data_IF_594517078968
#
_entry.id   IF_594517078968
#
_cell.length_a   1.000
_cell.length_b   1.000
_cell.length_c   1.000
_cell.angle_alpha   90.00
_cell.angle_beta   90.00
_cell.angle_gamma   90.00
#
_symmetry.space_group_name_H-M   'P 1'
#
loop_
_entity.id
_entity.type
_entity.pdbx_description
1 polymer ?
#
# COMPACT_ATOMS: atom_id res chain seq x y z
N UNK A 1 40.53 40.27 20.12
CA UNK A 1 39.90 41.01 19.09
C UNK A 1 38.34 39.79 19.87
N UNK A 2 37.46 40.72 20.35
CA UNK A 2 36.45 40.34 21.14
C UNK A 2 34.97 40.70 20.02
N UNK A 3 34.74 39.20 19.80
CA UNK A 3 33.15 39.25 19.43
C UNK A 3 32.47 38.95 20.77
N UNK A 4 31.50 40.42 19.74
CA UNK A 4 30.22 40.31 20.33
C UNK A 4 28.72 39.44 20.10
N UNK A 5 28.16 38.90 20.53
CA UNK A 5 27.20 37.87 20.64
C UNK A 5 26.50 39.50 20.99
N UNK A 6 25.50 39.72 20.03
CA UNK A 6 24.55 40.41 20.33
C UNK A 6 23.09 39.78 21.32
N UNK A 7 22.97 39.66 22.80
CA UNK A 7 21.75 39.12 22.99
C UNK A 7 20.45 39.67 22.77
N UNK A 8 19.33 39.58 22.23
CA UNK A 8 18.96 39.58 22.21
C UNK A 8 17.36 39.33 23.67
N UNK A 9 16.62 39.84 24.22
CA UNK A 9 15.72 39.43 25.80
C UNK A 9 14.66 38.61 24.68
N UNK A 10 14.32 37.63 24.06
CA UNK A 10 13.23 37.13 24.00
C UNK A 10 12.95 36.26 25.26
N UNK A 11 12.03 36.84 26.15
CA UNK A 11 11.18 35.77 26.80
C UNK A 11 10.07 35.29 26.33
N UNK A 12 10.12 34.19 25.61
CA UNK A 12 9.08 33.33 25.34
C UNK A 12 8.53 32.55 26.52
N UNK A 13 7.60 33.29 27.13
CA UNK A 13 6.48 32.22 27.85
C UNK A 13 5.58 31.49 27.15
N UNK A 14 6.70 30.21 26.48
CA UNK A 14 5.81 29.67 25.45
C UNK A 14 5.99 27.85 26.30
N UNK A 15 4.72 27.14 26.74
CA UNK A 15 5.06 25.83 26.82
C UNK A 15 5.40 25.23 25.24
N UNK A 16 6.79 25.18 25.28
CA UNK A 16 7.26 24.59 23.96
C UNK A 16 6.84 23.11 23.84
N UNK A 17 5.85 22.98 23.54
CA UNK A 17 6.12 21.19 23.34
C UNK A 17 6.71 20.56 22.18
N UNK A 18 8.05 20.10 22.84
CA UNK A 18 8.74 19.35 21.75
C UNK A 18 8.51 18.80 21.68
N UNK A 19 7.68 18.36 20.26
CA UNK A 19 7.46 17.55 19.16
C UNK A 19 9.34 16.66 18.93
N UNK A 20 9.32 16.00 19.08
CA UNK A 20 10.85 15.03 18.59
C UNK A 20 11.10 14.98 17.15
N UNK A 21 12.33 16.22 17.05
CA UNK A 21 12.24 16.07 15.60
C UNK A 21 13.90 15.42 15.45
N UNK A 22 13.68 14.21 14.18
CA UNK A 22 15.44 14.03 14.16
C UNK A 22 15.80 14.38 13.14
N UNK A 23 17.12 15.06 13.77
CA UNK A 23 18.17 15.75 12.47
C UNK A 23 19.21 14.57 11.42
N UNK A 24 19.11 14.61 10.41
CA UNK A 24 20.19 13.88 9.50
C UNK A 24 20.42 14.54 8.11
N UNK A 25 21.71 14.33 8.07
CA UNK A 25 22.17 14.96 6.51
C UNK A 25 21.00 16.65 6.46
N UNK A 26 21.43 17.55 7.70
CA UNK A 26 20.82 18.57 7.46
C UNK A 26 19.04 18.83 6.89
N UNK A 27 18.42 17.30 6.85
CA UNK A 27 17.38 17.56 7.20
C UNK A 27 16.53 17.20 8.28
N UNK A 28 15.43 17.88 8.73
CA UNK A 28 14.14 17.97 9.87
C UNK A 28 13.02 17.00 9.36
N UNK A 29 12.69 15.79 10.32
CA UNK A 29 12.04 14.49 10.10
C UNK A 29 11.14 14.99 11.28
N UNK A 30 9.75 14.88 11.37
CA UNK A 30 9.38 15.00 12.41
C UNK A 30 8.14 13.49 12.51
N UNK A 31 7.45 13.40 13.61
CA UNK A 31 6.94 12.54 13.64
C UNK A 31 5.64 13.05 13.39
N UNK A 32 4.85 11.59 13.06
CA UNK A 32 3.79 11.94 11.79
C UNK A 32 2.50 11.26 12.83
N UNK A 33 1.35 11.84 13.97
CA UNK A 33 0.46 10.95 13.84
C UNK A 33 -0.77 11.07 13.21
N UNK A 34 -1.30 9.80 13.01
CA UNK A 34 -2.10 10.59 12.11
C UNK A 34 -3.24 10.00 13.12
N UNK A 35 -4.64 11.18 12.67
CA UNK A 35 -5.86 11.06 12.93
C UNK A 35 -6.75 9.88 12.41
N UNK A 36 -6.65 9.68 11.64
CA UNK A 36 -7.22 8.69 10.36
C UNK A 36 -6.32 7.98 9.76
N UNK A 37 -6.77 6.85 8.88
CA UNK A 37 -6.30 5.51 8.16
C UNK A 37 -6.16 6.10 6.77
N UNK A 38 -7.02 7.24 6.63
CA UNK A 38 -7.28 7.58 4.95
C UNK A 38 -6.09 8.47 4.70
N UNK A 39 -5.84 9.73 5.70
CA UNK A 39 -4.79 10.58 5.71
C UNK A 39 -3.58 9.67 6.05
N UNK A 40 -3.22 8.63 6.82
CA UNK A 40 -2.28 7.60 6.71
C UNK A 40 -2.05 7.17 5.39
N UNK A 41 -2.81 6.74 4.80
CA UNK A 41 -2.66 6.16 3.65
C UNK A 41 -2.74 7.04 2.12
N UNK A 42 -2.75 8.13 2.01
CA UNK A 42 -3.18 9.56 1.27
C UNK A 42 -1.26 9.73 1.26
N UNK A 43 -0.76 9.80 2.63
CA UNK A 43 0.81 10.65 2.78
C UNK A 43 2.04 8.95 2.48
N UNK A 44 1.50 7.98 2.61
CA UNK A 44 2.47 7.08 2.29
C UNK A 44 2.58 6.37 1.18
N UNK A 45 1.17 6.81 0.23
CA UNK A 45 1.35 6.65 -1.33
C UNK A 45 1.55 7.77 -2.13
N UNK A 46 2.37 9.13 -1.54
CA UNK A 46 2.40 10.00 -2.05
C UNK A 46 4.31 10.29 -2.14
N UNK A 47 4.51 9.26 -0.88
CA UNK A 47 6.26 8.73 -0.90
C UNK A 47 6.40 8.11 -2.38
N UNK A 48 6.79 8.42 -3.67
CA UNK A 48 7.13 7.82 -4.69
C UNK A 48 8.03 6.54 -4.43
N UNK A 49 7.60 5.25 -4.90
CA UNK A 49 8.46 4.15 -4.26
C UNK A 49 8.66 3.62 -2.95
N UNK A 50 7.40 4.57 -1.55
CA UNK A 50 7.25 3.50 -0.83
C UNK A 50 7.17 2.02 -0.85
N UNK A 51 6.10 1.52 -1.29
CA UNK A 51 5.88 0.17 -1.79
C UNK A 51 6.66 -0.34 -2.34
N UNK A 52 7.98 0.11 -3.19
CA UNK A 52 8.77 -0.34 -3.84
C UNK A 52 10.13 -0.60 -2.73
N UNK A 53 10.41 0.33 -1.84
CA UNK A 53 11.37 0.35 -1.19
C UNK A 53 11.05 -0.68 0.05
N UNK A 54 9.70 -1.20 0.68
CA UNK A 54 9.23 -2.46 1.07
C UNK A 54 9.37 -3.61 0.19
N UNK A 55 8.62 -3.69 -0.57
CA UNK A 55 9.03 -4.78 -1.34
C UNK A 55 9.24 -4.79 -3.14
N UNK A 56 10.45 -4.40 -3.21
CA UNK A 56 11.26 -4.22 -4.70
C UNK A 56 10.80 -3.34 -5.81
N UNK A 57 11.35 -3.87 -6.53
CA UNK A 57 11.16 -3.31 -7.69
C UNK A 57 9.93 -3.68 -8.86
N UNK A 58 9.28 -4.67 -8.67
CA UNK A 58 8.54 -5.71 -9.30
C UNK A 58 6.86 -5.71 -8.68
N UNK A 59 6.68 -4.49 -8.51
CA UNK A 59 5.92 -4.19 -7.77
C UNK A 59 4.78 -3.18 -8.28
N UNK A 60 2.90 -4.01 -8.20
CA UNK A 60 2.39 -3.02 -8.96
C UNK A 60 1.28 -2.59 -7.44
N UNK A 61 0.77 -1.87 -7.32
CA UNK A 61 0.02 -1.13 -6.42
C UNK A 61 -1.49 -0.66 -7.10
N UNK A 62 -2.53 -1.26 -6.91
CA UNK A 62 -3.98 -1.28 -7.29
C UNK A 62 -4.96 -1.00 -6.42
N UNK A 63 -5.22 0.35 -6.37
CA UNK A 63 -6.23 0.98 -5.16
C UNK A 63 -7.56 0.12 -5.39
N UNK A 64 -8.16 -0.02 -4.50
CA UNK A 64 -9.53 -0.98 -4.58
C UNK A 64 -10.49 -0.38 -5.50
N UNK A 65 -10.28 1.29 -5.23
CA UNK A 65 -11.56 1.66 -6.12
C UNK A 65 -11.38 1.66 -7.56
N UNK A 66 -10.49 1.31 -7.82
CA UNK A 66 -10.16 1.17 -9.31
C UNK A 66 -10.67 0.10 -9.61
N UNK A 67 -11.14 -0.69 -8.72
CA UNK A 67 -11.70 -2.63 -9.35
C UNK A 67 -13.14 -2.52 -8.96
N UNK A 68 -13.36 -1.50 -8.04
CA UNK A 68 -15.04 -1.75 -7.57
C UNK A 68 -15.75 -0.35 -8.32
N UNK A 69 -16.50 -0.15 -9.02
CA UNK A 69 -17.53 1.06 -8.74
C UNK A 69 -18.61 1.21 -7.82
N UNK A 70 -18.29 1.76 -6.51
CA UNK A 70 -19.41 1.68 -5.77
C UNK A 70 -18.44 2.40 -4.04
N UNK A 71 -18.30 3.47 -3.63
CA UNK A 71 -17.61 3.81 -2.29
C UNK A 71 -18.11 2.73 -1.61
N UNK A 72 -17.38 2.19 -0.39
CA UNK A 72 -17.87 2.53 0.47
C UNK A 72 -18.84 0.44 1.14
N UNK A 73 -18.50 -0.16 0.30
CA UNK A 73 -18.35 -2.02 0.21
C UNK A 73 -18.14 -1.85 1.59
N UNK A 74 -18.03 -2.37 2.87
CA UNK A 74 -17.34 -2.44 3.86
C UNK A 74 -16.65 -4.03 4.10
N UNK A 75 -15.42 -4.10 4.10
CA UNK A 75 -14.94 -5.42 4.35
C UNK A 75 -13.88 -6.00 3.05
N UNK A 76 -13.94 -4.99 1.78
CA UNK A 76 -13.43 -4.64 0.98
C UNK A 76 -11.72 -4.36 1.54
N UNK A 77 -10.55 -4.70 1.20
CA UNK A 77 -9.30 -4.10 1.39
C UNK A 77 -8.84 -2.66 0.92
N UNK A 78 -8.02 -2.18 1.18
CA UNK A 78 -7.71 -0.67 0.56
C UNK A 78 -7.34 -1.24 -0.66
N UNK A 79 -6.20 -2.16 -0.91
CA UNK A 79 -5.74 -2.58 -2.36
C UNK A 79 -5.27 -3.65 -2.50
N UNK A 80 -4.74 -4.02 -3.36
CA UNK A 80 -4.09 -4.68 -4.17
C UNK A 80 -3.18 -4.69 -4.23
N UNK A 81 -1.72 -5.25 -3.73
CA UNK A 81 -0.36 -5.30 -4.36
C UNK A 81 -0.29 -6.38 -5.15
N UNK A 82 0.09 -6.27 -6.18
CA UNK A 82 1.20 -7.89 -6.95
C UNK A 82 2.59 -7.39 -7.06
N UNK A 83 2.93 -8.37 -6.96
CA UNK A 83 4.88 -8.90 -6.51
C UNK A 83 4.57 -9.57 -7.40
N UNK A 84 5.90 -9.39 -8.36
CA UNK A 84 5.88 -10.56 -9.54
C UNK A 84 7.64 -10.55 -9.36
N UNK A 85 8.07 -12.12 -9.33
CA UNK A 85 9.14 -12.64 -9.24
C UNK A 85 9.17 -13.62 -10.61
N UNK A 86 10.21 -13.68 -10.85
CA UNK A 86 10.62 -14.26 -11.90
C UNK A 86 9.84 -15.10 -12.33
N UNK A 87 9.16 -16.02 -11.77
CA UNK A 87 7.77 -17.23 -12.50
C UNK A 87 7.19 -16.95 -11.89
N UNK A 88 6.86 -16.26 -10.72
CA UNK A 88 5.23 -16.46 -9.92
C UNK A 88 4.97 -14.88 -9.89
N UNK A 89 3.74 -15.05 -9.74
CA UNK A 89 2.73 -13.29 -9.27
C UNK A 89 2.10 -13.70 -7.87
N UNK A 90 2.35 -13.31 -6.76
CA UNK A 90 1.59 -13.00 -5.93
C UNK A 90 0.96 -11.66 -5.61
N UNK A 91 -0.47 -12.34 -5.17
CA UNK A 91 -1.19 -10.93 -4.42
C UNK A 91 -1.58 -11.28 -3.38
N UNK A 92 -1.46 -9.77 -2.72
CA UNK A 92 -1.17 -9.09 -0.97
C UNK A 92 -2.16 -8.37 -1.32
N UNK A 93 -2.96 -8.27 0.44
CA UNK A 93 -4.10 -7.30 0.42
C UNK A 93 -3.71 -5.82 1.06
N UNK A 94 -3.79 -5.07 0.97
CA UNK A 94 -3.11 -4.25 1.69
C UNK A 94 -4.26 -3.59 2.62
N UNK A 95 -4.33 -3.00 3.54
CA UNK A 95 -5.14 -2.31 4.67
C UNK A 95 -3.95 -1.60 5.66
N UNK A 96 -4.57 -0.64 5.44
CA UNK A 96 -4.05 0.64 6.62
C UNK A 96 -4.76 0.51 7.53
N UNK A 97 -4.00 0.76 8.75
CA UNK A 97 -4.79 0.46 10.25
C UNK A 97 -4.00 1.61 11.33
N UNK A 98 -4.66 1.79 11.89
CA UNK A 98 -3.79 3.14 12.90
C UNK A 98 -3.26 2.21 14.35
N UNK A 99 -2.14 2.16 14.23
CA UNK A 99 -1.59 1.36 15.48
C UNK A 99 -2.45 1.58 16.66
N UNK A 100 -3.06 2.63 16.71
CA UNK A 100 -3.98 2.99 18.18
C UNK A 100 -4.80 2.04 18.01
N UNK A 101 -5.56 1.30 16.54
CA UNK A 101 -6.59 0.76 16.90
C UNK A 101 -6.04 -0.77 17.25
N UNK A 102 -6.85 -1.28 18.43
CA UNK A 102 -5.84 -3.20 19.08
C UNK A 102 -6.18 -3.87 18.28
N UNK A 103 -5.33 -4.77 17.70
CA UNK A 103 -5.01 -5.97 16.93
C UNK A 103 -6.23 -6.80 17.14
N UNK A 104 -6.85 -7.09 18.33
CA UNK A 104 -8.26 -7.95 18.67
C UNK A 104 -9.65 -7.02 17.64
N UNK A 105 -9.54 -5.60 18.50
CA UNK A 105 -10.58 -5.16 17.82
C UNK A 105 -10.98 -5.02 17.04
N UNK A 106 -9.94 -4.38 15.84
CA UNK A 106 -9.95 -3.99 14.76
C UNK A 106 -9.48 -4.99 13.14
N UNK A 107 -8.04 -5.72 14.11
CA UNK A 107 -7.98 -6.12 12.51
C UNK A 107 -8.08 -8.11 12.58
N UNK A 108 -8.35 -8.58 13.60
CA UNK A 108 -9.06 -9.70 13.26
C UNK A 108 -10.81 -9.33 12.76
N UNK A 109 -11.74 -8.71 12.74
CA UNK A 109 -13.27 -8.66 12.40
C UNK A 109 -12.38 -8.04 10.53
N UNK A 110 -11.42 -7.38 10.24
CA UNK A 110 -11.32 -6.98 9.38
C UNK A 110 -10.75 -8.21 8.30
N UNK A 111 -9.72 -8.96 8.40
CA UNK A 111 -9.45 -10.82 8.15
C UNK A 111 -10.59 -11.46 8.03
N UNK A 112 -11.62 -11.58 8.97
CA UNK A 112 -12.48 -12.45 9.14
C UNK A 112 -13.70 -11.96 8.37
N UNK A 113 -14.22 -10.44 7.96
CA UNK A 113 -14.69 -10.15 6.36
C UNK A 113 -14.26 -10.50 5.19
N UNK A 114 -12.79 -10.45 4.90
CA UNK A 114 -12.47 -10.18 3.74
C UNK A 114 -12.11 -11.84 3.68
N UNK A 115 -12.15 -12.93 4.41
CA UNK A 115 -12.20 -14.23 4.16
C UNK A 115 -14.15 -14.73 3.94
N UNK A 116 -14.80 -14.06 4.31
CA UNK A 116 -16.12 -14.10 3.89
C UNK A 116 -16.33 -13.28 2.31
N UNK A 117 -15.59 -12.47 2.05
CA UNK A 117 -15.79 -11.51 0.81
C UNK A 117 -14.93 -13.04 -0.32
N UNK A 118 -13.92 -13.54 0.01
CA UNK A 118 -12.79 -14.27 -1.07
C UNK A 118 -14.18 -15.96 -0.75
N UNK A 119 -14.82 -16.36 -0.15
CA UNK A 119 -16.23 -16.90 -0.25
C UNK A 119 -17.52 -17.05 -1.64
N UNK A 120 -17.37 -15.17 -1.46
CA UNK A 120 -18.57 -15.35 -2.36
C UNK A 120 -17.59 -14.34 -3.71
N UNK A 121 -16.81 -14.68 -3.43
CA UNK A 121 -16.17 -13.46 -4.88
C UNK A 121 -16.18 -14.43 -5.78
N UNK A 122 -16.27 -13.35 -7.36
CA UNK A 122 -16.39 -14.69 -8.41
C UNK A 122 -14.57 -14.17 -8.89
N UNK A 123 -13.88 -14.83 -9.00
CA UNK A 123 -12.68 -14.86 -9.00
C UNK A 123 -12.37 -14.31 -11.08
N UNK A 124 -13.33 -14.79 -11.68
CA UNK A 124 -13.00 -14.84 -13.07
C UNK A 124 -13.28 -12.93 -13.16
N UNK A 125 -14.74 -12.16 -12.39
CA UNK A 125 -15.29 -11.02 -12.73
C UNK A 125 -13.68 -10.07 -12.35
N UNK A 126 -12.96 -11.03 -10.62
CA UNK A 126 -12.46 -9.74 -10.04
C UNK A 126 -10.66 -9.89 -11.46
N UNK A 127 -10.23 -10.69 -11.41
CA UNK A 127 -9.31 -11.30 -12.59
C UNK A 127 -9.00 -10.35 -13.44
N UNK A 128 -10.02 -10.22 -14.30
CA UNK A 128 -10.73 -9.90 -15.66
C UNK A 128 -10.32 -8.22 -15.25
N UNK A 129 -11.03 -7.64 -14.19
CA UNK A 129 -11.27 -6.41 -13.98
C UNK A 129 -9.31 -5.91 -13.06
N UNK A 130 -8.59 -6.49 -12.52
CA UNK A 130 -7.27 -7.24 -12.29
C UNK A 130 -6.25 -6.66 -13.67
N UNK A 131 -6.63 -7.25 -14.76
CA UNK A 131 -6.58 -7.29 -15.44
C UNK A 131 -6.77 -6.15 -16.69
N UNK A 132 -7.67 -5.62 -16.72
CA UNK A 132 -8.07 -4.36 -17.22
C UNK A 132 -7.34 -3.22 -17.03
N UNK A 133 -7.50 -3.15 -15.34
CA UNK A 133 -6.56 -2.02 -14.70
C UNK A 133 -4.83 -2.12 -14.77
N UNK A 134 -4.71 -3.15 -15.05
CA UNK A 134 -3.71 -3.53 -15.63
C UNK A 134 -2.84 -3.24 -16.89
N UNK A 135 -4.31 -3.15 -18.12
CA UNK A 135 -3.67 -2.57 -19.16
C UNK A 135 -3.50 -1.53 -19.08
N UNK A 136 -4.56 -0.82 -18.33
CA UNK A 136 -4.96 0.66 -18.68
C UNK A 136 -3.40 1.28 -17.87
N UNK A 137 -2.48 0.80 -16.92
CA UNK A 137 -1.62 0.98 -16.33
C UNK A 137 -0.16 1.11 -17.45
N UNK A 138 -0.81 -0.05 -18.73
CA UNK A 138 0.36 0.03 -19.38
C UNK A 138 1.27 -1.34 -18.87
N UNK A 139 1.17 -2.33 -17.99
CA UNK A 139 1.89 -3.32 -17.64
C UNK A 139 1.76 -4.55 -17.79
N UNK A 140 0.61 -4.95 -18.67
CA UNK A 140 0.22 -6.11 -18.69
C UNK A 140 1.60 -6.56 -19.89
N UNK A 141 1.99 -6.08 -20.62
CA UNK A 141 3.53 -6.79 -21.47
C UNK A 141 4.74 -6.37 -20.79
N UNK A 142 4.88 -5.93 -19.68
CA UNK A 142 5.81 -5.92 -19.01
C UNK A 142 6.14 -7.05 -17.82
N UNK A 143 4.65 -7.29 -17.55
CA UNK A 143 4.05 -8.44 -16.59
C UNK A 143 4.52 -9.94 -17.49
N UNK A 144 3.92 -9.86 -18.41
CA UNK A 144 4.30 -10.75 -19.22
C UNK A 144 6.29 -11.18 -19.45
N UNK A 145 6.27 -10.35 -20.13
CA UNK A 145 8.01 -10.35 -20.25
C UNK A 145 8.50 -10.95 -18.40
N UNK A 146 8.27 -10.50 -17.64
CA UNK A 146 9.02 -10.77 -16.17
C UNK A 146 8.17 -12.46 -15.94
N UNK A 147 7.36 -12.77 -16.39
CA UNK A 147 6.63 -14.14 -15.84
C UNK A 147 7.06 -15.10 -16.84
N UNK A 148 7.10 -14.66 -18.02
CA UNK A 148 7.21 -16.30 -19.01
C UNK A 148 8.34 -15.53 -19.96
N UNK A 149 9.52 -14.58 -20.01
CA UNK A 149 10.04 -14.05 -20.77
C UNK A 149 9.70 -13.91 -22.23
N UNK A 150 10.93 -14.62 -23.00
CA UNK A 150 10.32 -14.51 -24.57
C UNK A 150 8.97 -15.32 -24.99
N UNK A 151 9.22 -16.13 -24.57
CA UNK A 151 7.89 -17.08 -24.82
C UNK A 151 6.40 -16.35 -24.07
N UNK A 152 6.38 -15.12 -23.63
CA UNK A 152 5.07 -14.72 -22.86
C UNK A 152 4.43 -14.13 -23.54
N UNK A 153 4.32 -13.40 -24.91
CA UNK A 153 3.79 -12.75 -25.58
C UNK A 153 2.12 -13.29 -26.12
N UNK A 154 2.34 -14.71 -26.39
CA UNK A 154 0.86 -15.32 -26.65
C UNK A 154 0.07 -15.63 -25.23
N UNK A 155 0.85 -15.89 -24.01
CA UNK A 155 0.18 -16.44 -23.06
C UNK A 155 -0.64 -15.35 -22.42
N UNK A 156 -2.20 -15.97 -22.05
CA UNK A 156 -2.92 -15.25 -21.22
C UNK A 156 -2.79 -15.17 -20.03
N UNK A 157 -2.59 -13.88 -19.20
CA UNK A 157 -2.16 -13.37 -18.11
C UNK A 157 -3.41 -13.90 -17.07
N UNK A 158 -4.49 -13.24 -17.81
CA UNK A 158 -5.78 -13.56 -17.02
C UNK A 158 -6.15 -15.16 -16.02
N UNK A 159 -5.95 -16.19 -16.64
CA UNK A 159 -5.78 -17.71 -15.81
C UNK A 159 -4.61 -17.37 -14.55
N UNK A 160 -3.52 -16.82 -14.77
CA UNK A 160 -2.18 -16.72 -13.93
C UNK A 160 -2.90 -15.56 -12.95
N UNK A 161 -3.61 -14.29 -13.17
CA UNK A 161 -3.89 -13.40 -12.36
C UNK A 161 -5.23 -14.48 -11.26
N UNK A 162 -5.90 -14.98 -12.46
CA UNK A 162 -6.85 -15.93 -11.19
C UNK A 162 -6.14 -16.50 -10.25
N UNK A 163 -5.40 -17.42 -10.40
CA UNK A 163 -4.81 -18.75 -9.70
C UNK A 163 -3.51 -17.76 -8.60
N UNK A 164 -3.16 -16.83 -8.67
CA UNK A 164 -2.19 -15.94 -8.19
C UNK A 164 -3.33 -15.39 -6.88
N UNK A 165 -4.84 -14.94 -7.46
CA UNK A 165 -6.02 -14.06 -6.68
C UNK A 165 -5.99 -15.36 -5.38
N UNK A 166 -7.14 -17.23 -6.49
CA UNK A 166 -7.52 -17.16 -5.06
C UNK A 166 -6.14 -18.19 -4.23
N UNK A 167 -4.64 -18.28 -4.48
CA UNK A 167 -4.09 -18.37 -3.59
C UNK A 167 -3.85 -16.97 -2.59
N UNK A 168 -4.25 -16.05 -2.67
CA UNK A 168 -4.01 -14.66 -1.71
C UNK A 168 -5.35 -14.60 -0.65
N UNK A 169 -5.88 -15.48 -0.89
CA UNK A 169 -6.68 -15.97 0.54
C UNK A 169 -6.03 -15.45 2.05
N UNK A 170 -5.18 -15.67 1.98
CA UNK A 170 -4.40 -15.65 3.60
C UNK A 170 -3.32 -14.27 3.39
N UNK A 171 -3.33 -13.51 2.09
CA UNK A 171 -2.01 -12.76 2.08
C UNK A 171 -2.57 -11.50 2.22
N UNK A 172 -2.74 -10.88 3.64
CA UNK A 172 -2.92 -9.40 3.99
C UNK A 172 -1.66 -8.92 4.81
N UNK A 173 -1.27 -7.86 3.92
CA UNK A 173 -0.31 -7.05 4.94
C UNK A 173 -1.07 -5.60 5.31
N UNK A 174 -0.96 -5.53 6.49
CA UNK A 174 -1.33 -4.27 7.52
C UNK A 174 -0.11 -3.58 7.43
N UNK A 175 -0.36 -2.10 6.79
CA UNK A 175 0.46 -1.22 7.38
C UNK A 175 0.06 -0.43 8.60
N UNK A 176 0.56 -0.43 9.89
CA UNK A 176 0.25 0.69 10.97
C UNK A 176 1.31 1.57 10.83
#
# INVERSE_FOLDING_TARGET
MTGKIDSYPFSINTRVFYTPVILHNDKMYRYVDFSNEEDMRRVLMRFKGFLKMIFGGNTIYIPVERLIEGKGVRGIPDAFLLILNEDKLDIWLIEFELIKHGVKSHITPQIERFNKIFDTLDPDKVSLKIYDELNRMKKVRYIKELLFGERGIHRDLIPVIKDALMRSRNNILLIM
#
